data_IF_259972586553
#
_entry.id   IF_259972586553
#
_cell.length_a   1.000
_cell.length_b   1.000
_cell.length_c   1.000
_cell.angle_alpha   90.00
_cell.angle_beta   90.00
_cell.angle_gamma   90.00
#
_symmetry.space_group_name_H-M   'P 1'
#
loop_
_entity.id
_entity.type
_entity.pdbx_description
1 polymer ?
#
# COMPACT_ATOMS: atom_id res chain seq x y z
N UNK A 1 -18.29 17.67 -14.79
CA UNK A 1 -16.30 17.93 -15.01
C UNK A 1 -15.65 18.73 -15.90
N UNK A 2 -15.02 19.23 -15.36
CA UNK A 2 -13.92 19.72 -16.24
C UNK A 2 -13.28 18.59 -17.42
N UNK A 3 -13.19 19.48 -18.50
CA UNK A 3 -12.32 18.61 -19.50
C UNK A 3 -10.58 18.00 -18.92
N UNK A 4 -10.58 19.01 -18.51
CA UNK A 4 -9.20 18.20 -17.82
C UNK A 4 -9.15 17.05 -16.33
N UNK A 5 -10.43 17.24 -15.90
CA UNK A 5 -10.59 15.92 -14.99
C UNK A 5 -11.10 14.74 -15.99
N UNK A 6 -11.73 14.72 -16.95
CA UNK A 6 -12.38 13.70 -17.73
C UNK A 6 -10.83 13.07 -18.33
N UNK A 7 -9.97 14.00 -18.51
CA UNK A 7 -8.38 13.89 -19.92
C UNK A 7 -7.98 13.03 -18.24
N UNK A 8 -7.55 13.18 -17.26
CA UNK A 8 -6.97 12.84 -15.97
C UNK A 8 -7.56 11.23 -15.50
N UNK A 9 -8.95 11.10 -15.53
CA UNK A 9 -9.51 9.91 -15.27
C UNK A 9 -8.90 8.67 -16.65
N UNK A 10 -9.46 9.27 -17.59
CA UNK A 10 -9.03 8.42 -18.53
C UNK A 10 -7.41 7.96 -18.96
N UNK A 11 -6.25 8.85 -18.37
CA UNK A 11 -5.26 8.74 -18.18
C UNK A 11 -4.74 7.34 -17.25
N UNK A 12 -5.59 7.71 -15.94
CA UNK A 12 -5.39 6.44 -15.21
C UNK A 12 -6.07 5.31 -15.56
N UNK A 13 -7.03 5.49 -15.95
CA UNK A 13 -7.79 3.90 -16.68
C UNK A 13 -6.78 3.15 -17.24
N UNK A 14 -5.65 4.25 -18.35
CA UNK A 14 -4.85 3.34 -19.15
C UNK A 14 -3.69 3.01 -18.16
N UNK A 15 -2.93 3.80 -17.53
CA UNK A 15 -1.86 3.49 -16.91
C UNK A 15 -2.18 2.39 -16.01
N UNK A 16 -3.13 2.20 -15.27
CA UNK A 16 -3.74 0.96 -14.34
C UNK A 16 -3.71 -0.01 -15.38
N UNK A 17 -3.96 -0.27 -16.48
CA UNK A 17 -3.43 -1.67 -17.15
C UNK A 17 -2.43 -2.04 -17.36
N UNK A 18 -1.16 -1.27 -16.60
CA UNK A 18 0.72 -2.06 -16.42
C UNK A 18 0.07 -2.23 -14.92
N UNK A 19 -0.66 -2.56 -14.04
CA UNK A 19 -0.55 -2.71 -12.82
C UNK A 19 -1.33 -4.54 -12.74
N UNK A 20 -0.59 -5.26 -13.14
CA UNK A 20 -0.89 -6.72 -13.35
C UNK A 20 -0.65 -7.55 -12.14
N UNK A 21 0.04 -7.11 -11.10
CA UNK A 21 0.16 -7.94 -9.81
C UNK A 21 -0.68 -8.65 -8.99
N UNK A 22 -2.31 -7.11 -8.85
CA UNK A 22 -3.50 -7.55 -8.37
C UNK A 22 -4.64 -7.16 -9.09
N UNK A 23 -5.63 -8.42 -9.21
CA UNK A 23 -6.26 -8.55 -9.75
C UNK A 23 -7.60 -7.59 -9.35
N UNK A 24 -8.31 -7.37 -11.04
CA UNK A 24 -9.29 -6.35 -10.98
C UNK A 24 -10.48 -6.98 -9.18
N UNK A 25 -10.75 -8.53 -9.36
CA UNK A 25 -11.52 -8.28 -8.03
C UNK A 25 -10.72 -8.64 -6.53
N UNK A 26 -9.85 -8.36 -6.26
CA UNK A 26 -8.79 -7.66 -5.59
C UNK A 26 -9.19 -6.60 -5.05
N UNK A 27 -9.39 -5.88 -6.09
CA UNK A 27 -9.43 -3.90 -6.46
C UNK A 27 -11.09 -3.33 -6.28
N UNK A 28 -11.56 -5.13 -5.91
CA UNK A 28 -13.08 -4.70 -5.93
C UNK A 28 -14.40 -5.13 -6.72
N UNK A 29 -13.64 -5.22 -8.25
CA UNK A 29 -14.17 -5.19 -9.29
C UNK A 29 -15.02 -7.36 -8.52
N UNK A 30 -16.68 -7.18 -9.16
CA UNK A 30 -17.25 -8.18 -9.04
C UNK A 30 -17.64 -8.82 -10.27
N UNK A 31 -17.09 -9.95 -10.69
CA UNK A 31 -17.33 -10.91 -11.80
C UNK A 31 -18.75 -11.74 -11.57
N UNK A 32 -18.69 -12.47 -12.67
CA UNK A 32 -19.93 -13.41 -13.05
C UNK A 32 -19.81 -14.49 -12.55
N UNK A 33 -20.64 -15.10 -11.94
CA UNK A 33 -20.23 -16.43 -11.70
C UNK A 33 -19.25 -17.33 -13.13
N UNK A 34 -20.03 -16.74 -14.32
CA UNK A 34 -19.52 -17.82 -15.66
C UNK A 34 -18.23 -17.25 -15.69
N UNK A 35 -17.50 -16.06 -15.68
CA UNK A 35 -16.41 -15.37 -15.81
C UNK A 35 -15.22 -16.32 -14.85
N UNK A 36 -15.33 -16.61 -13.56
CA UNK A 36 -15.13 -17.07 -12.72
C UNK A 36 -14.25 -18.70 -13.02
N UNK A 37 -13.15 -19.02 -12.97
CA UNK A 37 -12.61 -20.83 -13.60
C UNK A 37 -13.55 -21.65 -12.46
N UNK A 38 -12.96 -22.73 -12.99
CA UNK A 38 -13.97 -24.21 -12.23
C UNK A 38 -13.54 -24.00 -10.85
N UNK A 39 -12.51 -23.97 -10.28
CA UNK A 39 -11.56 -24.13 -8.75
C UNK A 39 -12.20 -22.80 -7.82
N UNK A 40 -12.42 -21.65 -8.70
CA UNK A 40 -13.25 -20.47 -7.84
C UNK A 40 -14.44 -20.94 -7.59
N UNK A 41 -15.34 -21.20 -8.87
CA UNK A 41 -16.42 -21.17 -8.37
C UNK A 41 -16.75 -22.62 -7.62
N UNK A 42 -15.55 -23.63 -7.35
CA UNK A 42 -16.09 -24.51 -6.30
C UNK A 42 -15.65 -24.94 -4.86
N UNK A 43 -15.36 -23.21 -4.67
CA UNK A 43 -14.78 -22.98 -3.36
C UNK A 43 -16.20 -21.89 -2.79
N UNK A 44 -16.95 -21.64 -3.95
CA UNK A 44 -17.48 -20.89 -3.09
C UNK A 44 -18.79 -21.09 -2.64
N UNK A 45 -19.68 -20.65 -1.77
CA UNK A 45 -20.95 -21.59 -0.84
C UNK A 45 -22.13 -20.90 -1.80
N UNK A 46 -22.83 -21.75 -0.92
CA UNK A 46 -24.58 -21.33 -2.05
C UNK A 46 -24.96 -19.42 -1.68
N UNK A 47 -24.52 -18.96 -0.55
CA UNK A 47 -24.97 -17.88 -0.18
C UNK A 47 -23.98 -16.84 -1.00
N UNK A 48 -22.63 -16.97 -1.14
CA UNK A 48 -22.21 -16.53 -2.27
C UNK A 48 -22.17 -16.22 -3.74
N UNK A 49 -22.67 -17.41 -4.19
CA UNK A 49 -23.48 -17.77 -5.32
C UNK A 49 -24.47 -16.77 -5.64
N UNK A 50 -25.68 -16.85 -4.94
CA UNK A 50 -26.54 -15.97 -5.06
C UNK A 50 -26.52 -15.27 -4.27
N UNK A 51 -25.77 -14.14 -3.32
CA UNK A 51 -24.89 -12.36 -3.73
C UNK A 51 -24.59 -12.23 -4.99
N UNK A 52 -23.85 -13.08 -5.77
CA UNK A 52 -23.01 -12.99 -6.77
C UNK A 52 -24.50 -12.69 -8.01
N UNK A 53 -25.19 -13.67 -8.12
CA UNK A 53 -26.30 -13.63 -8.91
C UNK A 53 -27.47 -12.38 -8.88
N UNK A 54 -27.26 -11.89 -7.37
CA UNK A 54 -27.96 -10.61 -7.63
C UNK A 54 -27.21 -9.16 -7.61
N UNK A 55 -26.15 -8.97 -8.14
CA UNK A 55 -25.29 -8.30 -8.56
C UNK A 55 -25.49 -7.80 -9.90
N UNK A 56 -26.51 -6.38 -10.33
CA UNK A 56 -27.41 -6.53 -11.56
C UNK A 56 -25.69 -5.79 -12.57
N UNK A 57 -25.93 -5.73 -13.98
CA UNK A 57 -25.07 -5.61 -15.01
C UNK A 57 -24.52 -4.08 -14.81
N UNK A 58 -25.38 -3.01 -14.35
CA UNK A 58 -24.47 -1.97 -14.09
C UNK A 58 -23.74 -1.61 -13.23
N UNK A 59 -24.67 -2.52 -11.97
CA UNK A 59 -22.93 -2.93 -10.38
C UNK A 59 -22.26 -3.01 -10.79
N UNK A 60 -21.64 -4.12 -12.13
CA UNK A 60 -20.48 -4.86 -12.49
C UNK A 60 -19.71 -3.66 -12.95
N UNK A 61 -20.66 -2.63 -14.38
CA UNK A 61 -20.16 -2.10 -15.18
C UNK A 61 -19.64 -0.73 -14.19
N UNK A 62 -20.12 -0.32 -13.09
CA UNK A 62 -19.74 0.32 -12.30
C UNK A 62 -18.25 -0.25 -11.57
N UNK A 63 -18.35 -1.34 -10.67
CA UNK A 63 -17.33 -1.70 -10.02
C UNK A 63 -16.09 -2.01 -11.02
N UNK A 64 -16.31 -2.27 -12.37
CA UNK A 64 -15.14 -2.34 -13.25
C UNK A 64 -14.50 -1.16 -13.64
N UNK A 65 -15.57 -0.18 -13.50
CA UNK A 65 -14.77 1.12 -13.97
C UNK A 65 -13.92 1.47 -12.42
N UNK A 66 -14.56 0.75 -11.45
CA UNK A 66 -14.16 2.25 -10.02
C UNK A 66 -12.44 0.78 -9.80
N UNK A 67 -12.54 -0.32 -10.20
CA UNK A 67 -11.36 -1.28 -10.02
C UNK A 67 -10.16 -0.54 -10.93
N UNK A 68 -10.61 -0.01 -12.05
CA UNK A 68 -9.57 0.35 -13.27
C UNK A 68 -9.43 1.84 -12.43
N UNK A 69 -10.06 2.41 -12.35
CA UNK A 69 -9.68 3.73 -11.50
C UNK A 69 -8.65 3.34 -10.74
N UNK A 70 -9.06 2.92 -9.38
CA UNK A 70 -8.16 2.06 -8.14
C UNK A 70 -6.84 1.65 -8.95
N UNK A 71 -6.97 0.95 -9.67
CA UNK A 71 -5.42 0.42 -10.54
C UNK A 71 -5.04 1.96 -11.03
N UNK A 72 -4.90 2.70 -11.70
CA UNK A 72 -4.50 3.60 -12.30
C UNK A 72 -3.99 4.37 -11.07
N UNK A 73 -4.97 4.59 -10.03
CA UNK A 73 -4.38 5.11 -8.60
C UNK A 73 -3.23 4.97 -7.82
N UNK A 74 -3.26 3.30 -7.76
CA UNK A 74 -2.37 2.70 -7.33
C UNK A 74 -0.92 2.99 -7.84
N UNK A 75 -0.95 2.94 -9.08
CA UNK A 75 0.24 3.25 -10.53
C UNK A 75 0.88 4.44 -9.80
N UNK A 76 -0.42 5.39 -10.42
CA UNK A 76 -0.01 7.16 -10.43
C UNK A 76 0.94 6.93 -8.85
N UNK A 77 0.06 6.76 -7.62
CA UNK A 77 0.56 7.34 -6.08
C UNK A 77 2.11 6.34 -6.33
N UNK A 78 2.29 4.91 -6.65
CA UNK A 78 3.50 4.55 -6.73
C UNK A 78 4.76 5.60 -7.12
N UNK A 79 4.32 6.20 -8.52
CA UNK A 79 5.63 6.75 -9.28
C UNK A 79 5.68 8.32 -8.27
N UNK A 80 4.57 8.68 -7.67
CA UNK A 80 4.94 10.03 -7.17
C UNK A 80 5.62 9.51 -5.69
N UNK A 81 5.06 8.55 -4.96
CA UNK A 81 5.83 7.64 -3.79
C UNK A 81 7.32 7.98 -3.91
N UNK A 82 7.87 7.43 -5.17
CA UNK A 82 8.84 6.90 -5.30
C UNK A 82 9.79 8.32 -5.81
N UNK A 83 9.27 9.29 -6.39
CA UNK A 83 9.40 11.03 -6.68
C UNK A 83 9.66 12.07 -5.47
N UNK A 84 8.66 11.29 -4.40
CA UNK A 84 8.48 12.06 -3.49
C UNK A 84 9.71 11.59 -2.63
N UNK A 85 10.11 10.23 -2.40
CA UNK A 85 11.61 10.24 -1.41
C UNK A 85 12.53 10.29 -2.23
N UNK A 86 12.73 10.47 -3.44
CA UNK A 86 13.95 11.57 -4.06
C UNK A 86 14.02 12.76 -3.48
N UNK A 87 13.11 13.25 -3.16
CA UNK A 87 13.10 14.69 -2.94
C UNK A 87 13.17 14.72 -1.07
N UNK A 88 12.86 13.71 -0.41
CA UNK A 88 12.66 13.68 1.34
C UNK A 88 14.45 13.74 1.27
N UNK A 89 14.61 12.60 0.24
CA UNK A 89 16.37 12.42 0.25
C UNK A 89 17.32 13.64 0.30
N UNK A 90 16.80 14.57 -0.65
CA UNK A 90 17.65 15.53 -1.55
C UNK A 90 17.55 17.02 -0.26
N UNK A 91 16.86 16.58 0.39
CA UNK A 91 16.24 18.41 1.69
C UNK A 91 16.88 17.47 2.41
N UNK A 92 17.17 16.31 3.16
CA UNK A 92 17.63 15.69 3.92
C UNK A 92 19.31 15.89 4.11
N UNK A 93 19.67 15.39 2.64
CA UNK A 93 21.22 15.90 2.61
C UNK A 93 21.72 17.08 2.37
N UNK A 94 20.72 18.16 2.72
CA UNK A 94 20.89 19.73 2.51
C UNK A 94 20.88 20.11 3.59
N UNK A 95 20.30 19.48 4.88
CA UNK A 95 19.88 19.97 6.16
C UNK A 95 22.09 19.63 6.52
N UNK A 96 21.97 20.55 7.76
CA UNK A 96 23.39 20.08 8.83
C UNK A 96 23.38 19.03 9.83
N UNK A 97 21.81 19.09 10.25
CA UNK A 97 21.58 18.10 11.35
C UNK A 97 19.78 17.99 11.35
N UNK A 98 19.77 16.66 11.11
CA UNK A 98 18.59 16.31 10.87
C UNK A 98 17.84 16.22 12.31
N UNK A 99 16.81 16.88 12.06
CA UNK A 99 15.85 17.11 13.24
C UNK A 99 14.07 16.45 13.12
N UNK A 100 13.28 16.49 14.04
CA UNK A 100 11.95 15.62 14.22
C UNK A 100 11.15 16.34 13.92
N UNK A 101 11.56 17.69 13.09
CA UNK A 101 10.77 18.47 12.87
C UNK A 101 10.77 18.90 11.05
N UNK A 102 12.18 18.11 10.64
CA UNK A 102 12.19 18.34 9.19
C UNK A 102 11.62 16.82 8.79
N UNK A 103 11.87 15.30 9.46
CA UNK A 103 11.23 14.99 9.31
C UNK A 103 9.84 14.81 9.17
N UNK A 104 8.72 15.23 10.26
CA UNK A 104 7.46 16.13 9.98
C UNK A 104 7.44 16.90 9.34
N UNK A 105 7.66 17.65 8.54
CA UNK A 105 8.17 18.03 7.26
C UNK A 105 8.20 17.88 5.86
N UNK A 106 8.67 16.63 5.90
CA UNK A 106 8.59 15.78 4.72
C UNK A 106 7.78 15.16 3.72
N UNK A 107 7.77 14.88 3.05
CA UNK A 107 6.91 14.51 1.76
C UNK A 107 6.26 12.90 2.09
N UNK A 108 7.00 11.84 2.32
CA UNK A 108 6.79 10.86 2.87
C UNK A 108 7.13 10.32 4.55
N UNK A 109 8.47 10.62 4.34
CA UNK A 109 8.96 10.37 6.16
C UNK A 109 8.05 10.57 7.22
N UNK A 110 7.40 11.77 6.80
CA UNK A 110 6.28 12.32 8.05
C UNK A 110 5.13 11.40 8.26
N UNK A 111 5.02 10.72 7.10
CA UNK A 111 3.87 9.56 7.34
C UNK A 111 4.11 8.32 8.01
N UNK A 112 5.44 7.92 7.80
CA UNK A 112 6.32 6.91 9.08
C UNK A 112 5.79 7.15 10.47
N UNK A 113 5.77 5.95 10.82
CA UNK A 113 5.73 5.70 12.87
C UNK A 113 6.89 6.94 13.50
N UNK A 114 5.80 7.89 13.84
CA UNK A 114 6.50 9.25 14.46
C UNK A 114 6.96 9.19 15.73
N UNK A 115 7.08 7.84 16.47
CA UNK A 115 8.00 7.34 17.29
C UNK A 115 9.49 7.71 16.87
N UNK A 116 9.42 7.10 15.71
CA UNK A 116 11.22 6.56 15.32
C UNK A 116 11.72 8.05 14.51
N UNK A 117 11.04 8.87 14.38
CA UNK A 117 11.23 9.87 13.71
C UNK A 117 12.58 10.63 13.83
N UNK A 118 13.20 10.82 14.77
CA UNK A 118 14.67 10.98 15.11
C UNK A 118 15.89 10.20 14.64
N UNK A 119 15.27 8.83 14.20
CA UNK A 119 15.87 7.83 13.45
C UNK A 119 16.06 7.94 11.96
N UNK A 120 15.16 8.33 11.53
CA UNK A 120 15.38 8.69 10.01
C UNK A 120 16.13 9.46 9.66
N UNK A 121 17.14 8.93 9.50
CA UNK A 121 18.60 9.77 8.35
C UNK A 121 18.42 9.43 7.02
N UNK A 122 19.64 10.05 6.50
CA UNK A 122 19.64 9.69 5.17
C UNK A 122 19.70 8.73 4.42
N UNK A 123 20.68 7.45 5.55
CA UNK A 123 21.00 6.02 5.44
C UNK A 123 19.34 5.40 5.11
N UNK A 124 18.56 5.42 6.20
CA UNK A 124 17.26 5.11 6.44
C UNK A 124 16.35 5.79 5.35
N UNK A 125 16.29 6.70 4.80
CA UNK A 125 15.18 6.99 3.80
C UNK A 125 15.75 6.36 2.33
N UNK A 126 17.25 5.97 2.17
CA UNK A 126 17.37 5.34 0.95
C UNK A 126 17.50 3.90 0.74
N UNK A 127 17.46 3.30 2.07
CA UNK A 127 16.73 1.79 2.10
C UNK A 127 15.43 2.14 2.21
N UNK A 128 14.52 3.05 2.80
CA UNK A 128 12.93 2.51 2.63
C UNK A 128 12.78 2.67 0.94
N UNK A 129 13.61 4.04 0.10
CA UNK A 129 13.04 4.22 -1.37
C UNK A 129 13.48 2.93 -2.14
N UNK A 130 14.51 2.07 -1.79
CA UNK A 130 14.92 0.85 -2.50
C UNK A 130 13.35 -0.22 -1.87
N UNK A 131 12.91 -0.52 -0.57
CA UNK A 131 11.72 -0.99 -0.62
C UNK A 131 10.36 -0.36 -1.13
N UNK A 132 10.25 0.65 -0.86
CA UNK A 132 8.93 1.23 -1.90
C UNK A 132 9.09 1.04 -3.63
N UNK A 133 10.62 1.11 -3.79
CA UNK A 133 10.67 0.53 -5.34
C UNK A 133 10.36 -1.18 -5.48
N UNK A 134 11.04 -1.71 -4.88
CA UNK A 134 10.42 -3.13 -4.44
C UNK A 134 9.23 -3.29 -4.76
N UNK A 135 8.54 -3.25 -3.52
CA UNK A 135 6.80 -2.58 -3.53
C UNK A 135 6.10 -2.34 -5.00
N UNK A 136 6.50 -1.48 -5.17
CA UNK A 136 5.84 -0.59 -6.87
C UNK A 136 6.31 -1.98 -7.91
N UNK A 137 7.30 -2.34 -8.07
CA UNK A 137 7.40 -3.10 -8.53
C UNK A 137 7.01 -4.58 -8.53
N UNK A 138 6.37 -5.33 -7.19
CA UNK A 138 5.72 -6.46 -7.20
C UNK A 138 4.44 -6.17 -7.65
N UNK A 139 3.41 -4.86 -7.16
CA UNK A 139 2.16 -4.60 -7.44
C UNK A 139 2.16 -4.70 -9.32
N UNK A 140 3.31 -4.71 -9.91
CA UNK A 140 3.58 -5.04 -11.41
C UNK A 140 3.25 -6.69 -11.58
N UNK A 141 4.50 -7.23 -11.25
CA UNK A 141 4.69 -8.12 -11.42
C UNK A 141 3.56 -9.74 -10.59
N UNK A 142 3.55 -9.30 -9.70
CA UNK A 142 2.52 -10.35 -8.53
C UNK A 142 3.14 -9.71 -7.45
N UNK A 143 1.54 -9.31 -6.32
CA UNK A 143 1.87 -9.36 -5.56
C UNK A 143 1.17 -10.30 -4.39
N UNK A 144 2.06 -10.31 -3.18
CA UNK A 144 1.95 -11.34 -2.51
C UNK A 144 1.70 -11.16 -1.20
N UNK A 145 2.38 -10.58 -0.48
CA UNK A 145 2.38 -10.21 0.70
C UNK A 145 3.64 -8.94 1.20
N UNK A 146 3.79 -8.47 2.41
CA UNK A 146 4.82 -7.69 2.48
C UNK A 146 6.09 -8.43 2.75
N UNK A 147 7.56 -8.57 2.56
CA UNK A 147 8.60 -9.07 2.83
C UNK A 147 9.06 -8.64 3.84
N UNK A 148 8.70 -7.46 4.41
CA UNK A 148 9.00 -6.85 5.60
C UNK A 148 8.51 -5.35 6.06
N UNK A 149 8.79 -5.50 7.67
CA UNK A 149 7.95 -4.07 8.16
C UNK A 149 7.69 -2.94 7.42
N UNK A 150 8.95 -2.60 6.92
CA UNK A 150 9.42 -1.36 6.04
C UNK A 150 7.89 -1.68 4.67
N UNK A 151 8.07 -2.74 4.21
CA UNK A 151 7.18 -2.89 3.02
C UNK A 151 6.09 -2.50 3.25
N UNK A 152 5.42 -2.73 4.24
CA UNK A 152 3.92 -2.76 5.09
C UNK A 152 3.89 -1.21 5.20
N UNK A 153 5.07 -0.69 6.07
CA UNK A 153 5.24 0.94 5.80
C UNK A 153 4.90 1.58 4.53
N UNK A 154 6.05 0.88 3.55
CA UNK A 154 5.40 1.56 2.21
C UNK A 154 4.07 1.26 1.49
N UNK A 155 3.48 0.27 1.91
CA UNK A 155 1.77 0.11 1.03
C UNK A 155 1.35 1.37 1.80
N UNK A 156 1.17 1.27 3.69
CA UNK A 156 0.39 2.49 3.88
C UNK A 156 0.78 3.82 3.25
N UNK A 157 1.83 4.29 3.12
CA UNK A 157 2.23 5.50 2.26
C UNK A 157 1.65 6.06 0.80
N UNK A 158 1.67 4.18 0.10
CA UNK A 158 1.04 4.24 -1.00
C UNK A 158 -0.18 4.56 -1.04
N UNK A 159 -0.94 3.88 -0.03
CA UNK A 159 -2.62 4.60 -0.01
C UNK A 159 -2.92 5.59 0.83
N UNK A 160 -1.98 6.18 1.58
CA UNK A 160 -2.46 7.59 1.92
C UNK A 160 -1.97 8.51 0.29
N UNK A 161 -1.02 8.28 -0.28
CA UNK A 161 -1.11 9.19 -1.24
C UNK A 161 -2.15 8.80 -2.64
N UNK A 162 -2.75 7.59 -2.95
CA UNK A 162 -4.02 7.46 -3.22
C UNK A 162 -5.08 8.51 -2.83
N UNK A 163 -5.35 8.60 -1.61
CA UNK A 163 -6.33 9.31 -0.83
C UNK A 163 -5.85 10.88 -1.55
N UNK A 164 -4.54 11.05 -1.71
CA UNK A 164 -4.55 12.34 -1.69
C UNK A 164 -4.81 13.18 -3.21
N UNK A 165 -4.39 11.78 -3.94
CA UNK A 165 -4.68 11.74 -5.80
C UNK A 165 -6.36 11.82 -6.14
N UNK A 166 -7.09 10.77 -5.10
CA UNK A 166 -8.37 11.12 -4.81
C UNK A 166 -9.11 12.22 -4.35
N UNK A 167 -8.56 13.12 -3.87
CA UNK A 167 -8.83 14.35 -3.23
C UNK A 167 -9.05 15.34 -4.10
N UNK A 168 -7.49 15.51 -5.04
CA UNK A 168 -6.62 16.54 -5.64
C UNK A 168 -7.34 16.43 -6.83
N UNK A 169 -7.76 15.17 -7.33
CA UNK A 169 -8.37 14.82 -8.62
C UNK A 169 -10.31 14.72 -8.81
N UNK A 170 -10.94 14.57 -7.44
CA UNK A 170 -12.01 14.36 -7.47
C UNK A 170 -12.37 12.88 -7.75
N UNK A 171 -12.26 11.88 -7.93
CA UNK A 171 -11.88 10.15 -8.17
C UNK A 171 -13.13 9.39 -7.84
N UNK A 172 -14.02 9.03 -8.31
CA UNK A 172 -14.80 8.01 -7.77
C UNK A 172 -14.61 7.05 -7.39
N UNK A 173 -13.42 7.13 -6.58
CA UNK A 173 -13.47 5.50 -6.05
C UNK A 173 -14.48 4.78 -5.06
N UNK A 174 -14.70 4.04 -5.35
CA UNK A 174 -15.33 2.77 -4.38
C UNK A 174 -15.34 3.01 -2.47
N UNK A 175 -16.81 3.43 -2.48
CA UNK A 175 -16.66 3.48 -0.54
C UNK A 175 -15.57 2.43 -0.02
N UNK A 176 -14.82 2.50 0.88
CA UNK A 176 -14.23 1.56 1.63
C UNK A 176 -13.06 0.80 0.68
N UNK A 177 -12.36 1.63 -0.16
CA UNK A 177 -11.22 0.53 -1.01
C UNK A 177 -10.16 0.63 -0.44
N UNK A 178 -10.25 1.56 0.29
CA UNK A 178 -8.91 1.39 1.35
C UNK A 178 -8.74 0.47 2.38
N UNK A 179 -10.15 0.08 3.10
CA UNK A 179 -9.59 -0.92 3.97
C UNK A 179 -9.95 -2.71 3.19
N UNK A 180 -10.56 -2.52 2.29
CA UNK A 180 -10.60 -4.02 1.56
C UNK A 180 -8.49 -3.99 0.94
N UNK A 181 -7.97 -2.75 0.35
CA UNK A 181 -6.58 -2.80 0.39
C UNK A 181 -5.70 -3.23 1.38
N UNK A 182 -5.88 -2.60 1.93
CA UNK A 182 -5.27 -3.12 3.63
C UNK A 182 -5.40 -4.16 3.92
N UNK A 183 -6.83 -5.02 4.10
CA UNK A 183 -6.96 -6.40 4.58
C UNK A 183 -6.14 -7.48 3.31
N UNK A 184 -6.37 -7.11 2.35
CA UNK A 184 -5.69 -7.57 1.26
C UNK A 184 -3.87 -7.27 0.85
N UNK A 185 -3.69 -6.59 1.23
CA UNK A 185 -2.01 -6.42 1.26
C UNK A 185 -1.64 -6.14 1.97
N UNK A 186 -1.85 -6.10 3.45
CA UNK A 186 -1.15 -6.05 5.06
C UNK A 186 -1.45 -7.71 5.50
N UNK A 187 -0.91 -8.69 5.37
CA UNK A 187 -1.30 -9.83 5.80
C UNK A 187 -1.40 -9.91 7.07
N UNK A 188 -1.23 -8.88 8.36
CA UNK A 188 -1.43 -8.46 9.59
C UNK A 188 -1.36 -7.17 9.76
N UNK A 189 -1.98 -6.57 10.69
CA UNK A 189 -2.17 -5.21 11.03
C UNK A 189 -1.14 -4.96 11.93
N UNK A 190 -0.20 -5.68 12.63
CA UNK A 190 1.14 -5.24 13.27
C UNK A 190 1.26 -4.12 13.48
N UNK A 191 2.14 -3.92 12.26
CA UNK A 191 2.35 -2.33 12.27
C UNK A 191 1.95 -1.41 12.37
N UNK A 192 0.43 -1.22 12.53
CA UNK A 192 -0.36 -0.36 12.90
C UNK A 192 -0.15 -0.05 14.27
N UNK A 193 0.46 -1.20 15.03
CA UNK A 193 1.03 -0.72 16.69
C UNK A 193 2.26 0.76 16.94
N UNK A 194 2.37 0.13 15.83
CA UNK A 194 3.82 1.29 15.38
C UNK A 194 3.10 3.12 15.47
N UNK A 195 1.98 2.85 15.24
CA UNK A 195 1.65 4.44 15.22
C UNK A 195 0.69 4.55 16.34
N UNK A 196 0.48 3.47 17.28
CA UNK A 196 -0.14 3.81 18.25
C UNK A 196 0.30 4.08 19.83
N UNK A 197 0.06 5.44 19.98
CA UNK A 197 1.16 6.08 21.49
C UNK A 197 1.05 5.37 22.73
N UNK A 198 -0.23 4.48 22.87
CA UNK A 198 -0.61 3.37 24.21
C UNK A 198 0.10 1.96 24.10
N UNK A 199 1.08 1.48 23.08
CA UNK A 199 1.77 0.82 22.81
C UNK A 199 3.11 1.06 22.95
N UNK A 200 3.33 2.20 23.38
CA UNK A 200 5.13 2.71 23.30
C UNK A 200 6.02 1.56 24.15
N UNK A 201 7.11 0.80 23.90
CA UNK A 201 7.76 -0.21 24.58
C UNK A 201 7.65 -1.15 24.03
N UNK A 202 6.32 -1.63 23.40
CA UNK A 202 6.32 -3.08 22.51
C UNK A 202 6.86 -3.55 22.03
N UNK A 203 7.64 -2.89 21.21
CA UNK A 203 8.62 -3.77 20.09
C UNK A 203 9.94 -4.39 21.04
N UNK A 204 10.14 -4.03 21.99
CA UNK A 204 10.99 -4.66 22.60
C UNK A 204 10.76 -5.84 24.01
N UNK A 205 9.29 -6.09 24.04
CA UNK A 205 8.79 -7.04 25.25
C UNK A 205 9.03 -8.35 23.95
N UNK A 206 9.92 -9.64 23.48
CA UNK A 206 10.04 -10.58 22.86
C UNK A 206 9.47 -11.49 23.12
N UNK A 207 9.21 -11.57 24.49
CA UNK A 207 8.20 -12.71 24.98
C UNK A 207 6.66 -12.24 24.49
N UNK A 208 6.60 -11.30 24.79
CA UNK A 208 5.21 -10.71 24.23
C UNK A 208 4.95 -10.93 23.06
N UNK A 209 5.87 -10.55 21.88
CA UNK A 209 5.88 -10.36 20.67
C UNK A 209 5.90 -11.84 20.05
N UNK A 210 6.56 -13.04 20.84
CA UNK A 210 6.45 -14.05 20.57
C UNK A 210 5.20 -15.00 20.82
N UNK A 211 4.58 -14.67 21.62
CA UNK A 211 3.25 -15.17 22.54
C UNK A 211 2.24 -14.61 21.37
N UNK A 212 1.88 -13.57 21.27
CA UNK A 212 1.11 -13.17 19.97
C UNK A 212 1.47 -13.41 18.33
N UNK A 213 2.43 -13.94 18.38
CA UNK A 213 2.78 -14.15 16.75
C UNK A 213 3.41 -12.95 16.25
N UNK A 214 3.58 -11.82 16.49
CA UNK A 214 3.91 -10.39 16.04
C UNK A 214 5.10 -10.86 14.78
N UNK A 215 5.53 -9.91 14.46
CA UNK A 215 6.85 -9.89 13.84
C UNK A 215 8.07 -9.03 14.75
N UNK A 216 8.97 -9.24 14.55
CA UNK A 216 9.91 -8.06 15.23
C UNK A 216 9.96 -6.56 14.94
N UNK A 217 9.28 -5.97 15.80
CA UNK A 217 9.10 -4.60 15.63
C UNK A 217 10.18 -3.90 16.03
N UNK A 218 11.49 -3.74 16.32
CA UNK A 218 12.03 -2.74 16.59
C UNK A 218 12.72 -1.98 15.23
N UNK A 219 13.15 -0.83 15.15
CA UNK A 219 13.70 -0.30 14.18
C UNK A 219 15.02 -0.75 13.19
N UNK A 220 15.57 -1.43 13.91
CA UNK A 220 16.81 -2.00 13.62
C UNK A 220 16.14 -3.34 12.33
N UNK A 221 15.24 -4.20 13.00
CA UNK A 221 14.46 -5.27 12.20
C UNK A 221 13.54 -5.02 10.91
N UNK A 222 13.09 -3.45 11.14
CA UNK A 222 12.09 -3.31 9.43
C UNK A 222 12.56 -3.54 8.14
N UNK A 223 13.97 -3.90 7.96
CA UNK A 223 14.14 -4.29 6.80
C UNK A 223 14.56 -5.65 6.75
N UNK A 224 14.73 -6.27 8.00
CA UNK A 224 14.96 -8.05 7.64
C UNK A 224 13.93 -8.57 7.13
N UNK A 225 14.10 -9.36 6.05
CA UNK A 225 12.89 -10.31 5.53
C UNK A 225 12.11 -11.15 6.89
N UNK A 226 10.77 -11.17 6.50
CA UNK A 226 10.07 -12.29 7.11
C UNK A 226 10.41 -13.55 6.82
N UNK A 227 9.76 -14.59 7.15
CA UNK A 227 10.44 -16.23 7.59
C UNK A 227 10.44 -16.61 6.05
N UNK A 228 9.56 -16.38 5.22
CA UNK A 228 9.39 -16.46 3.69
C UNK A 228 9.61 -15.88 3.36
N UNK A 229 10.25 -14.51 2.95
CA UNK A 229 10.26 -13.94 2.13
C UNK A 229 11.61 -12.96 1.90
N UNK A 230 11.95 -12.39 0.87
CA UNK A 230 12.77 -12.15 0.61
C UNK A 230 13.11 -10.33 0.29
N UNK A 231 14.22 -9.64 0.58
CA UNK A 231 14.23 -8.02 0.69
C UNK A 231 15.46 -8.03 -0.43
N UNK A 232 15.49 -6.95 -1.43
CA UNK A 232 16.47 -6.34 -1.77
C UNK A 232 17.74 -6.20 -1.08
N UNK A 233 18.87 -7.13 -1.67
CA UNK A 233 20.25 -7.11 -1.16
C UNK A 233 20.85 -5.74 -0.52
N UNK A 234 20.74 -4.93 -1.24
CA UNK A 234 20.98 -3.30 -1.14
C UNK A 234 20.31 -2.43 0.13
N UNK A 235 19.57 -3.23 0.30
CA UNK A 235 18.92 -2.39 2.02
C UNK A 235 19.39 -2.70 3.18
N UNK A 236 20.66 -4.14 3.10
CA UNK A 236 21.64 -3.54 4.21
C UNK A 236 22.76 -2.94 4.05
#
# INVERSE_FOLDING_TARGET
MSPEHENYVEYLIHVGEELTGISREELGYEPRPEDLSADERAVLETWELEWMESVTPEQRDESLVQAKLLAGALWEASAVLIDQLFEDIAELRSLVHITRQDIAGSLVLSGLPPRHAEKYDIRFAQRFLVIATDMAGALIRGWTHPSCVAQELAVRCLLDQVEVIQDLYGLDLADGWRGRLEERMLEDTDSEMLYQNAMDGFEGDVELNMQLGLAPMELKDWFEPFSDSFVPAFVH
#
